data_IF_107789295383
#
_entry.id   IF_107789295383
#
_cell.length_a   1.000
_cell.length_b   1.000
_cell.length_c   1.000
_cell.angle_alpha   90.00
_cell.angle_beta   90.00
_cell.angle_gamma   90.00
#
_symmetry.space_group_name_H-M   'P 1'
#
loop_
_entity.id
_entity.type
_entity.pdbx_description
1 polymer ?
#
# COMPACT_ATOMS: atom_id res chain seq x y z
N UNK A 1 16.62 17.28 -17.51
CA UNK A 1 16.46 18.11 -16.92
C UNK A 1 17.31 19.15 -16.63
N UNK A 2 17.64 20.18 -16.37
CA UNK A 2 18.71 21.22 -15.90
C UNK A 2 17.74 21.43 -14.37
N UNK A 3 18.34 21.21 -13.19
CA UNK A 3 18.07 21.17 -12.29
C UNK A 3 18.41 22.80 -11.48
N UNK A 4 17.02 23.44 -11.52
CA UNK A 4 17.76 24.96 -10.65
C UNK A 4 17.71 24.52 -9.25
N UNK A 5 18.95 25.41 -8.91
CA UNK A 5 19.75 25.31 -7.38
C UNK A 5 19.11 26.28 -6.73
N UNK A 6 19.18 27.58 -7.43
CA UNK A 6 18.97 28.70 -6.87
C UNK A 6 18.48 29.37 -7.32
N UNK A 7 17.88 30.93 -7.00
CA UNK A 7 17.41 32.20 -7.44
C UNK A 7 17.81 33.55 -6.61
N UNK A 8 18.30 34.31 -7.10
CA UNK A 8 18.50 35.70 -6.99
C UNK A 8 17.54 36.53 -7.21
N UNK A 9 16.52 37.27 -6.22
CA UNK A 9 15.99 38.66 -5.82
C UNK A 9 16.12 39.53 -5.04
N UNK A 10 16.29 40.86 -5.46
CA UNK A 10 17.12 42.00 -4.30
C UNK A 10 18.38 41.86 -3.49
N UNK A 11 19.11 41.19 -4.17
CA UNK A 11 20.43 40.63 -3.19
C UNK A 11 20.36 39.63 -2.48
N UNK A 12 19.47 38.82 -2.21
CA UNK A 12 19.19 37.31 -1.39
C UNK A 12 18.92 36.26 -2.30
N UNK A 13 19.67 35.52 -1.85
CA UNK A 13 20.06 34.24 -2.70
C UNK A 13 19.28 33.15 -2.06
N UNK A 14 17.94 32.41 -2.54
CA UNK A 14 17.27 31.43 -2.17
C UNK A 14 17.76 30.33 -2.67
N UNK A 15 17.87 29.10 -1.98
CA UNK A 15 18.30 27.54 -2.05
C UNK A 15 16.91 27.08 -2.83
N UNK A 16 17.16 25.68 -3.55
CA UNK A 16 15.71 25.17 -3.92
C UNK A 16 16.04 23.74 -3.09
N UNK A 17 14.85 22.64 -2.58
CA UNK A 17 15.28 22.33 -1.94
C UNK A 17 13.73 20.92 -3.11
N UNK A 18 14.25 20.08 -3.38
CA UNK A 18 12.87 19.22 -4.11
C UNK A 18 12.52 17.89 -3.49
N UNK A 19 11.25 18.30 -3.26
CA UNK A 19 10.62 16.68 -2.68
C UNK A 19 9.56 16.25 -4.05
N UNK A 20 9.51 14.97 -3.75
CA UNK A 20 8.54 14.37 -5.07
C UNK A 20 7.62 13.79 -4.55
N UNK A 21 6.29 13.78 -4.15
CA UNK A 21 5.18 13.50 -4.10
C UNK A 21 4.02 12.57 -4.68
N UNK A 22 3.45 11.83 -4.27
CA UNK A 22 2.34 10.97 -4.90
C UNK A 22 2.13 9.62 -4.57
N UNK A 23 1.39 8.78 -5.67
CA UNK A 23 0.86 7.28 -4.93
C UNK A 23 2.29 6.47 -5.52
N UNK A 24 2.05 5.55 -4.51
CA UNK A 24 3.50 4.23 -4.64
C UNK A 24 3.48 3.89 -5.98
N UNK A 25 2.75 3.67 -6.72
CA UNK A 25 2.98 3.01 -7.95
C UNK A 25 3.69 4.08 -9.35
N UNK A 26 3.23 5.33 -8.77
CA UNK A 26 3.70 6.49 -9.44
C UNK A 26 5.09 6.45 -8.72
N UNK A 27 5.18 6.70 -7.87
CA UNK A 27 6.67 6.87 -7.28
C UNK A 27 7.52 5.91 -7.61
N UNK A 28 6.88 4.21 -7.21
CA UNK A 28 7.96 3.53 -7.84
C UNK A 28 8.56 3.97 -9.17
N UNK A 29 7.94 4.04 -10.08
CA UNK A 29 8.03 4.41 -11.89
C UNK A 29 8.92 5.19 -11.99
N UNK A 30 8.85 6.21 -10.72
CA UNK A 30 9.37 7.78 -11.45
C UNK A 30 11.02 7.09 -10.71
N UNK A 31 10.98 6.43 -9.66
CA UNK A 31 11.89 5.89 -9.03
C UNK A 31 13.11 4.58 -9.33
N UNK A 32 12.58 4.34 -10.49
CA UNK A 32 13.16 3.29 -11.80
C UNK A 32 12.82 2.01 -10.55
N UNK A 33 11.54 1.81 -9.67
CA UNK A 33 11.53 0.51 -9.31
C UNK A 33 10.70 -0.44 -9.69
N UNK A 34 10.49 -2.00 -10.01
CA UNK A 34 9.71 -2.40 -10.63
C UNK A 34 8.29 -2.84 -9.77
N UNK A 35 7.72 -3.98 -10.11
CA UNK A 35 6.32 -4.42 -9.41
C UNK A 35 6.25 -4.32 -8.19
N UNK A 36 5.01 -4.06 -7.62
CA UNK A 36 4.96 -4.20 -5.77
C UNK A 36 4.74 -5.65 -5.09
N UNK A 37 4.57 -6.03 -6.11
CA UNK A 37 4.55 -7.83 -5.62
C UNK A 37 5.95 -8.23 -5.47
N UNK A 38 7.09 -7.31 -6.17
CA UNK A 38 8.22 -8.20 -5.53
C UNK A 38 8.77 -8.43 -4.43
N UNK A 39 9.84 -9.05 -4.40
CA UNK A 39 10.66 -9.65 -2.65
C UNK A 39 11.03 -8.00 -2.31
N UNK A 40 11.76 -7.29 -3.49
CA UNK A 40 12.15 -5.93 -2.77
C UNK A 40 11.27 -4.43 -3.54
N UNK A 41 10.34 -4.27 -2.79
CA UNK A 41 9.41 -3.10 -3.28
C UNK A 41 8.98 -1.87 -2.76
N UNK A 42 10.20 -1.87 -1.71
CA UNK A 42 10.29 -0.66 -0.52
C UNK A 42 10.65 0.26 -1.67
N UNK A 43 10.45 1.46 -1.82
CA UNK A 43 11.36 2.36 -2.52
C UNK A 43 12.39 2.84 -2.01
N UNK A 44 12.35 2.99 -0.51
CA UNK A 44 13.14 3.60 -0.06
C UNK A 44 14.67 2.51 0.88
N UNK A 45 14.36 1.18 0.86
CA UNK A 45 15.56 0.72 1.15
C UNK A 45 15.34 -1.15 0.52
N UNK A 46 16.52 -1.73 0.60
CA UNK A 46 16.20 -2.79 -0.08
C UNK A 46 16.03 -3.97 1.02
N UNK A 47 14.95 -3.99 1.96
CA UNK A 47 13.99 -4.53 2.52
C UNK A 47 13.77 -6.19 1.88
N UNK A 48 13.89 -7.53 2.05
CA UNK A 48 13.00 -7.91 1.69
C UNK A 48 12.02 -8.58 1.90
N UNK A 49 10.80 -8.99 1.20
CA UNK A 49 9.36 -9.08 1.51
C UNK A 49 9.21 -9.91 2.52
N UNK A 50 10.30 -11.08 3.08
CA UNK A 50 10.12 -12.29 3.97
C UNK A 50 10.53 -11.45 5.48
N UNK A 51 11.56 -10.18 5.29
CA UNK A 51 12.20 -9.56 6.66
C UNK A 51 11.41 -8.38 6.93
N UNK A 52 10.31 -8.38 6.40
CA UNK A 52 9.45 -7.09 6.80
C UNK A 52 8.73 -6.84 8.27
N UNK A 53 8.50 -8.47 8.86
CA UNK A 53 8.08 -8.66 9.72
C UNK A 53 8.72 -8.98 10.78
N UNK A 54 10.34 -9.34 10.36
CA UNK A 54 11.66 -9.21 11.11
C UNK A 54 11.77 -8.08 11.78
N UNK A 55 11.11 -8.10 13.75
CA UNK A 55 11.69 -6.93 14.03
C UNK A 55 12.83 -6.88 14.66
N UNK A 56 14.32 -7.95 14.68
CA UNK A 56 15.39 -7.67 15.09
C UNK A 56 16.28 -7.01 14.11
N UNK A 57 15.59 -7.30 12.74
CA UNK A 57 16.58 -6.70 11.58
C UNK A 57 16.13 -5.05 11.72
N UNK A 58 17.08 -4.14 11.14
CA UNK A 58 17.08 -2.64 11.09
C UNK A 58 17.40 -2.13 9.83
N UNK A 59 16.16 -1.73 9.30
CA UNK A 59 16.69 -1.03 8.16
C UNK A 59 16.64 0.45 8.15
N UNK A 60 17.12 1.12 7.22
CA UNK A 60 16.95 2.61 7.32
C UNK A 60 16.38 3.16 5.73
N UNK A 61 15.74 4.46 5.72
CA UNK A 61 15.77 5.26 4.68
C UNK A 61 16.86 6.44 4.35
N UNK A 62 17.71 6.66 5.32
CA UNK A 62 19.10 6.94 4.92
C UNK A 62 20.38 6.63 4.62
N UNK A 63 20.39 5.59 5.62
CA UNK A 63 21.66 5.06 5.94
C UNK A 63 21.87 3.70 4.76
N UNK A 64 22.89 3.83 3.60
CA UNK A 64 22.76 2.52 3.00
C UNK A 64 23.28 1.34 3.60
N UNK A 65 24.27 1.15 4.52
CA UNK A 65 24.86 0.37 5.38
C UNK A 65 23.81 -0.63 5.89
N UNK A 66 22.76 0.19 6.22
CA UNK A 66 21.34 0.14 7.10
C UNK A 66 20.48 -0.67 5.77
N UNK A 67 20.56 -0.54 4.84
CA UNK A 67 19.72 -0.80 3.69
C UNK A 67 19.52 0.07 2.66
N UNK A 68 19.35 1.18 3.16
CA UNK A 68 18.75 2.67 2.43
C UNK A 68 19.25 2.09 0.91
N UNK A 69 18.58 2.85 0.17
CA UNK A 69 18.99 3.14 -1.51
C UNK A 69 19.36 4.13 -2.07
N UNK A 70 20.22 4.06 -3.11
CA UNK A 70 20.91 5.42 -3.38
C UNK A 70 20.19 5.75 -5.05
N UNK A 71 20.21 6.48 -5.66
CA UNK A 71 19.87 7.06 -7.01
C UNK A 71 21.15 6.02 -7.57
N UNK A 72 22.57 6.43 -7.68
CA UNK A 72 23.50 5.29 -8.31
C UNK A 72 23.44 4.27 -7.99
N UNK A 73 23.09 3.01 -6.85
CA UNK A 73 22.68 2.09 -6.39
C UNK A 73 21.64 1.51 -7.61
N UNK A 74 20.01 2.34 -7.43
CA UNK A 74 19.18 1.91 -8.50
C UNK A 74 19.54 1.94 -10.25
N UNK A 75 20.36 2.90 -10.53
CA UNK A 75 20.93 2.96 -11.90
C UNK A 75 21.96 1.84 -12.28
N UNK A 76 22.63 1.35 -11.34
CA UNK A 76 23.70 0.09 -11.26
C UNK A 76 22.99 -0.89 -11.26
N UNK A 77 21.87 -1.11 -10.09
CA UNK A 77 21.43 -2.36 -10.47
C UNK A 77 19.75 -2.37 -11.65
N UNK A 78 19.64 -1.56 -12.57
CA UNK A 78 18.50 -1.85 -13.19
C UNK A 78 18.90 -2.40 -14.55
N UNK A 79 20.33 -2.32 -14.42
CA UNK A 79 21.12 -3.38 -15.87
C UNK A 79 20.89 -4.80 -15.67
N UNK A 80 20.99 -5.01 -13.92
CA UNK A 80 20.83 -6.67 -13.64
C UNK A 80 19.67 -7.08 -12.53
N UNK A 81 18.67 -6.07 -12.99
CA UNK A 81 17.16 -6.45 -12.28
C UNK A 81 17.47 -6.86 -10.78
N UNK A 82 18.48 -6.14 -10.31
CA UNK A 82 18.84 -6.73 -8.84
C UNK A 82 18.08 -5.66 -7.83
N UNK A 83 17.57 -6.34 -6.51
CA UNK A 83 16.68 -5.30 -5.89
C UNK A 83 15.65 -4.73 -6.23
N UNK A 84 14.55 -5.47 -7.02
CA UNK A 84 13.78 -4.38 -8.09
C UNK A 84 14.34 -3.12 -8.93
N UNK A 85 15.12 -2.93 -8.97
CA UNK A 85 15.91 -1.80 -10.07
C UNK A 85 15.24 -2.42 -11.09
N UNK A 86 14.23 -1.36 -12.15
CA UNK A 86 14.01 -1.75 -13.64
C UNK A 86 14.73 -0.61 -14.37
N UNK A 87 15.01 0.61 -13.83
CA UNK A 87 15.47 2.23 -14.80
C UNK A 87 16.06 2.47 -14.21
N UNK A 88 16.76 3.61 -14.75
CA UNK A 88 16.92 4.96 -14.10
C UNK A 88 16.14 5.84 -13.55
N UNK A 89 16.27 6.44 -12.24
CA UNK A 89 14.97 7.68 -11.87
C UNK A 89 15.11 8.57 -12.90
N UNK A 90 13.71 8.92 -13.07
CA UNK A 90 13.44 10.35 -13.82
C UNK A 90 14.21 11.41 -13.10
N UNK A 91 14.20 11.64 -12.15
CA UNK A 91 14.35 12.79 -11.23
C UNK A 91 15.52 12.90 -10.22
N UNK A 92 17.22 12.26 -10.96
CA UNK A 92 18.22 11.61 -10.10
C UNK A 92 18.52 12.54 -9.46
N UNK A 93 18.28 13.77 -9.78
CA UNK A 93 18.80 14.81 -8.30
C UNK A 93 17.99 15.44 -7.66
N UNK A 94 16.89 14.50 -6.83
CA UNK A 94 16.09 14.43 -6.09
C UNK A 94 16.67 13.20 -5.40
N UNK A 95 16.79 13.08 -3.82
CA UNK A 95 17.57 11.92 -3.09
C UNK A 95 16.52 11.03 -2.87
N UNK A 96 15.96 10.09 -2.50
CA UNK A 96 15.13 9.28 -2.15
C UNK A 96 14.50 8.76 -0.69
N UNK A 97 15.33 10.13 0.25
CA UNK A 97 15.39 10.76 1.66
C UNK A 97 14.11 11.88 1.24
N UNK A 98 13.39 12.21 -0.15
CA UNK A 98 12.56 13.37 -0.32
C UNK A 98 11.54 12.79 -0.84
N UNK A 99 11.53 11.56 -1.22
CA UNK A 99 10.42 11.07 -1.85
C UNK A 99 9.37 10.56 -0.91
N UNK A 100 8.29 11.10 -0.93
CA UNK A 100 7.10 11.34 -0.21
C UNK A 100 6.11 10.79 -0.68
N UNK A 101 5.53 9.55 0.06
CA UNK A 101 3.99 8.68 0.21
C UNK A 101 3.40 9.45 0.32
N UNK A 102 1.99 9.37 -1.10
CA UNK A 102 0.49 9.57 -0.45
C UNK A 102 -0.02 9.13 0.80
N UNK A 103 0.03 10.17 1.94
CA UNK A 103 -0.79 9.21 2.92
C UNK A 103 -2.26 8.83 3.31
N UNK A 104 -2.88 9.63 2.10
CA UNK A 104 -3.99 9.24 2.00
C UNK A 104 -4.77 7.69 1.29
N UNK A 105 -4.03 7.50 0.14
CA UNK A 105 -3.61 6.00 -0.32
C UNK A 105 -2.65 4.60 0.79
N UNK A 106 -1.87 5.22 1.41
CA UNK A 106 -1.36 4.31 2.58
C UNK A 106 -2.59 3.79 3.33
N UNK A 107 -3.22 5.20 4.21
CA UNK A 107 -4.40 4.68 4.71
C UNK A 107 -5.23 4.05 4.31
N UNK A 108 -5.95 3.95 3.32
CA UNK A 108 -6.89 3.71 2.40
C UNK A 108 -6.26 1.78 2.32
N UNK A 109 -4.88 1.46 2.05
CA UNK A 109 -4.42 0.15 1.52
C UNK A 109 -4.18 -0.14 3.08
N UNK A 110 -3.90 0.09 4.07
CA UNK A 110 -3.67 -0.27 5.64
C UNK A 110 -5.32 -0.62 5.84
N UNK A 111 -6.17 0.30 6.45
CA UNK A 111 -7.33 0.00 6.38
C UNK A 111 -8.34 -1.36 6.08
N UNK A 112 -7.88 -1.12 4.12
CA UNK A 112 -8.66 -2.54 3.87
C UNK A 112 -7.86 -4.03 3.86
N UNK A 113 -6.32 -4.02 4.29
CA UNK A 113 -6.14 -4.91 5.09
C UNK A 113 -6.55 -5.45 6.47
N UNK A 114 -6.39 -4.47 7.24
CA UNK A 114 -6.74 -4.75 8.53
C UNK A 114 -8.71 -5.03 8.95
N UNK A 115 -9.38 -4.58 7.82
CA UNK A 115 -10.69 -4.84 8.01
C UNK A 115 -10.60 -6.29 6.99
N UNK A 116 -9.96 -6.69 6.22
CA UNK A 116 -9.67 -7.95 5.38
C UNK A 116 -9.56 -8.64 6.28
N UNK A 117 -8.61 -8.61 7.49
CA UNK A 117 -7.98 -9.19 8.46
C UNK A 117 -9.24 -9.86 9.75
N UNK A 118 -9.79 -8.89 10.01
CA UNK A 118 -11.09 -8.60 11.07
C UNK A 118 -12.40 -9.47 10.34
N UNK A 119 -12.48 -9.49 9.19
CA UNK A 119 -13.40 -10.26 8.35
C UNK A 119 -13.02 -11.63 8.77
N UNK A 120 -11.67 -12.21 8.72
CA UNK A 120 -11.66 -13.31 8.28
C UNK A 120 -11.45 -13.77 9.43
N UNK A 121 -11.17 -12.90 10.98
CA UNK A 121 -10.98 -13.45 11.95
C UNK A 121 -12.64 -13.94 12.67
N UNK A 122 -13.71 -13.19 12.32
CA UNK A 122 -14.93 -13.40 11.75
C UNK A 122 -15.37 -14.15 11.64
N UNK A 123 -14.89 -14.64 10.87
CA UNK A 123 -15.38 -15.93 9.54
C UNK A 123 -14.88 -16.99 10.51
N UNK A 124 -13.86 -17.71 10.98
CA UNK A 124 -13.36 -18.17 11.91
C UNK A 124 -14.11 -18.61 13.38
N UNK A 125 -14.42 -17.45 13.54
CA UNK A 125 -15.09 -17.43 15.38
C UNK A 125 -16.81 -18.06 14.56
N UNK A 126 -17.39 -17.80 13.39
CA UNK A 126 -18.73 -18.21 12.99
C UNK A 126 -18.20 -20.04 12.30
N UNK A 127 -16.77 -19.94 12.54
CA UNK A 127 -16.88 -21.54 11.99
C UNK A 127 -16.91 -22.00 10.34
N UNK A 128 -16.85 -20.50 9.87
CA UNK A 128 -16.63 -20.41 8.00
C UNK A 128 -15.78 -20.10 7.34
N UNK A 129 -14.89 -20.43 8.27
CA UNK A 129 -13.21 -20.03 6.69
C UNK A 129 -12.99 -20.91 6.04
N UNK A 130 -13.81 -21.80 5.83
CA UNK A 130 -13.31 -23.09 4.49
C UNK A 130 -14.85 -22.85 3.84
N UNK A 131 -15.67 -22.13 4.10
CA UNK A 131 -16.66 -21.91 3.32
C UNK A 131 -16.47 -21.38 2.47
N UNK A 132 -16.77 -21.90 1.35
CA UNK A 132 -16.50 -20.96 0.20
C UNK A 132 -17.50 -20.48 -0.92
N UNK A 133 -18.82 -21.36 -0.83
CA UNK A 133 -19.84 -21.22 -1.48
C UNK A 133 -21.41 -21.06 -0.68
N UNK A 134 -22.23 -20.35 -0.60
CA UNK A 134 -23.67 -20.27 0.12
C UNK A 134 -24.62 -20.57 -0.98
N UNK A 135 -24.83 -21.60 -1.26
CA UNK A 135 -26.04 -22.38 -1.93
C UNK A 135 -27.42 -21.60 -1.26
N UNK A 136 -27.44 -21.62 0.03
CA UNK A 136 -29.08 -21.20 1.02
C UNK A 136 -28.51 -19.94 1.55
N UNK A 137 -27.85 -18.95 0.98
CA UNK A 137 -27.94 -17.45 1.18
C UNK A 137 -27.30 -17.53 2.38
N UNK A 138 -26.95 -16.55 2.87
CA UNK A 138 -26.56 -16.06 4.33
C UNK A 138 -27.22 -16.09 5.72
N UNK A 139 -27.63 -16.82 6.36
CA UNK A 139 -28.21 -16.77 7.90
C UNK A 139 -27.58 -16.08 9.13
N UNK A 140 -27.95 -14.99 9.19
CA UNK A 140 -27.63 -14.20 10.36
C UNK A 140 -27.79 -14.53 11.55
N UNK A 141 -28.92 -15.23 11.85
CA UNK A 141 -28.93 -16.28 12.99
C UNK A 141 -27.64 -17.18 12.98
N UNK A 142 -27.46 -18.02 12.46
CA UNK A 142 -26.26 -19.14 12.06
C UNK A 142 -24.74 -18.24 12.24
N UNK A 143 -24.89 -17.01 11.86
CA UNK A 143 -23.56 -16.32 11.32
C UNK A 143 -23.24 -15.00 12.47
N UNK A 144 -23.34 -15.29 13.51
CA UNK A 144 -23.70 -14.46 14.95
C UNK A 144 -22.73 -13.03 14.85
N UNK A 145 -21.11 -13.96 15.14
CA UNK A 145 -20.05 -12.39 14.66
C UNK A 145 -20.45 -12.02 13.50
N UNK A 146 -20.37 -12.61 12.47
CA UNK A 146 -20.78 -11.60 10.99
C UNK A 146 -22.18 -10.77 11.31
N UNK A 147 -22.77 -11.11 11.86
CA UNK A 147 -24.25 -10.12 12.09
C UNK A 147 -24.58 -9.51 12.80
N UNK A 148 -23.25 -9.34 14.12
CA UNK A 148 -23.22 -8.20 14.83
C UNK A 148 -22.40 -7.69 14.30
N UNK A 149 -21.16 -7.75 13.81
CA UNK A 149 -20.30 -6.68 12.76
C UNK A 149 -21.34 -5.84 11.90
N UNK A 150 -21.86 -6.60 11.46
CA UNK A 150 -22.89 -5.66 10.66
C UNK A 150 -24.08 -4.57 11.16
N UNK A 151 -24.42 -5.22 12.26
CA UNK A 151 -25.48 -4.08 12.80
C UNK A 151 -24.80 -3.29 13.40
N UNK A 152 -23.66 -3.12 14.11
CA UNK A 152 -22.83 -2.54 14.57
C UNK A 152 -22.26 -0.99 13.71
N UNK A 153 -21.79 -1.83 12.41
CA UNK A 153 -21.32 -0.70 11.42
C UNK A 153 -22.75 0.03 11.08
N UNK A 154 -23.96 -0.30 10.89
CA UNK A 154 -24.92 0.53 10.61
C UNK A 154 -25.95 1.05 11.88
N UNK A 155 -25.25 0.45 13.39
CA UNK A 155 -25.71 1.87 14.34
C UNK A 155 -24.50 2.80 14.15
N UNK A 156 -23.57 2.68 13.66
CA UNK A 156 -22.79 4.09 13.17
C UNK A 156 -22.95 4.54 12.53
N UNK A 157 -24.36 4.46 11.28
CA UNK A 157 -24.60 5.24 10.36
C UNK A 157 -23.68 4.82 9.07
N UNK A 158 -23.16 3.85 9.04
CA UNK A 158 -22.29 3.03 8.07
C UNK A 158 -23.07 1.91 7.36
N UNK A 159 -23.36 2.17 5.90
CA UNK A 159 -24.31 1.23 5.04
C UNK A 159 -23.52 0.23 4.69
N UNK A 160 -23.68 -1.08 5.69
CA UNK A 160 -22.45 -2.45 5.38
C UNK A 160 -23.83 -3.10 5.80
N UNK A 161 -23.58 -4.36 4.51
CA UNK A 161 -24.49 -5.40 4.55
C UNK A 161 -23.53 -6.90 3.89
N UNK A 162 -23.80 -8.07 4.41
CA UNK A 162 -23.57 -9.03 4.00
C UNK A 162 -24.32 -9.45 2.34
N UNK A 163 -23.77 -10.17 1.47
CA UNK A 163 -24.58 -10.14 0.38
C UNK A 163 -24.07 -11.73 -0.06
N UNK A 164 -24.56 -12.78 -0.84
CA UNK A 164 -24.20 -13.77 -1.11
C UNK A 164 -24.20 -13.27 -2.97
N UNK A 165 -22.98 -13.06 -3.70
CA UNK A 165 -23.05 -13.02 -5.00
C UNK A 165 -23.46 -13.90 -6.10
N UNK A 166 -24.38 -13.60 -7.23
CA UNK A 166 -25.61 -14.25 -7.59
C UNK A 166 -24.77 -14.99 -8.41
N UNK A 167 -23.62 -14.97 -9.21
CA UNK A 167 -22.69 -15.72 -10.10
C UNK A 167 -22.02 -16.62 -9.31
N UNK A 168 -21.15 -15.56 -8.27
CA UNK A 168 -19.89 -16.46 -7.70
C UNK A 168 -20.74 -17.58 -6.47
N UNK A 169 -21.79 -17.02 -6.03
CA UNK A 169 -22.34 -18.21 -4.68
C UNK A 169 -20.99 -17.57 -3.39
N UNK A 170 -20.63 -16.46 -3.59
CA UNK A 170 -19.16 -16.20 -2.80
C UNK A 170 -20.14 -15.32 -1.18
N UNK A 171 -19.59 -15.14 -0.40
CA UNK A 171 -19.69 -14.48 0.31
C UNK A 171 -19.19 -13.09 0.39
N UNK A 172 -19.91 -12.29 -0.05
CA UNK A 172 -19.48 -10.58 -0.22
C UNK A 172 -19.74 -9.47 0.40
N UNK A 173 -19.71 -8.18 0.41
CA UNK A 173 -19.41 -7.50 1.22
C UNK A 173 -19.39 -6.23 0.75
N UNK A 174 -20.18 -5.06 0.52
CA UNK A 174 -20.16 -3.89 0.19
C UNK A 174 -18.55 -2.89 0.73
N UNK A 175 -17.31 -2.78 0.08
CA UNK A 175 -16.36 -1.70 1.03
C UNK A 175 -17.21 -0.93 1.56
N UNK A 176 -16.15 -0.14 2.47
CA UNK A 176 -16.36 1.04 3.48
C UNK A 176 -16.37 2.36 2.18
N UNK A 177 -15.53 2.05 1.23
CA UNK A 177 -15.27 3.07 0.09
C UNK A 177 -16.03 3.50 -0.39
N UNK A 178 -17.26 3.55 -0.43
CA UNK A 178 -18.47 4.61 -1.72
C UNK A 178 -18.82 4.27 -2.35
N UNK A 179 -19.87 4.60 -2.95
CA UNK A 179 -20.57 3.54 -4.08
C UNK A 179 -20.07 3.00 -5.21
N UNK A 180 -18.76 3.77 -5.82
CA UNK A 180 -18.28 3.69 -6.82
C UNK A 180 -18.23 2.36 -7.59
N UNK A 181 -18.63 1.45 -6.97
CA UNK A 181 -18.57 -0.68 -7.32
C UNK A 181 -20.21 -0.54 -8.00
N UNK A 182 -20.61 0.14 -7.90
CA UNK A 182 -22.27 -0.14 -8.75
C UNK A 182 -21.88 0.62 -10.09
N UNK A 183 -21.18 -0.36 -11.12
CA UNK A 183 -21.17 -0.06 -12.88
C UNK A 183 -20.75 -1.49 -13.14
#
# INVERSE_FOLDING_TARGET
MQDLKDISVDNETFYFEYFLGGDWKFLACVCGIGAVNADYACIWCKCARLDRCDTTKHWSILDPDNGARTVNEIEQYARSRKFNCKSKPIFPFIPLSHVVIDTLHLFLRVSDNLIGHLIRELKVCDSIEKKTKYSDGFCREKYRNMSRYETFLQELGIPFSWYVGKETKQLEYRDLTGPEKEN
#
